data_IF_634824032466
#
_entry.id   IF_634824032466
#
_cell.length_a   1.000
_cell.length_b   1.000
_cell.length_c   1.000
_cell.angle_alpha   90.00
_cell.angle_beta   90.00
_cell.angle_gamma   90.00
#
_symmetry.space_group_name_H-M   'P 1'
#
loop_
_entity.id
_entity.type
_entity.pdbx_description
1 polymer ?
#
# COMPACT_ATOMS: atom_id res chain seq x y z
N UNK A 1 -33.71 34.95 12.04
CA UNK A 1 -33.09 33.65 12.64
C UNK A 1 -32.34 33.08 12.02
N UNK A 2 -31.75 33.36 10.74
CA UNK A 2 -30.76 33.30 9.24
C UNK A 2 -29.62 34.09 10.22
N UNK A 3 -29.47 35.43 11.07
CA UNK A 3 -28.67 36.19 11.00
C UNK A 3 -27.88 35.17 12.89
N UNK A 4 -28.98 34.83 13.94
CA UNK A 4 -28.75 34.33 14.93
C UNK A 4 -27.89 33.12 14.54
N UNK A 5 -28.21 32.32 13.79
CA UNK A 5 -27.29 31.05 13.51
C UNK A 5 -26.57 31.42 13.20
N UNK A 6 -26.08 31.73 12.34
CA UNK A 6 -24.58 32.71 11.94
C UNK A 6 -23.78 33.10 12.80
N UNK A 7 -24.60 33.75 14.08
CA UNK A 7 -23.94 34.18 15.57
C UNK A 7 -23.20 33.20 16.25
N UNK A 8 -24.60 31.58 15.94
CA UNK A 8 -24.47 30.66 16.96
C UNK A 8 -23.06 29.89 16.41
N UNK A 9 -23.13 29.42 15.40
CA UNK A 9 -21.73 28.71 14.26
C UNK A 9 -20.49 29.80 14.70
N UNK A 10 -20.08 31.07 14.75
CA UNK A 10 -19.16 31.65 14.92
C UNK A 10 -18.53 31.49 16.26
N UNK A 11 -19.78 31.69 17.32
CA UNK A 11 -19.29 31.46 18.76
C UNK A 11 -18.54 30.09 19.19
N UNK A 12 -18.98 29.06 17.80
CA UNK A 12 -19.00 27.33 18.96
C UNK A 12 -17.35 27.19 18.29
N UNK A 13 -16.86 27.50 17.25
CA UNK A 13 -15.74 27.76 16.86
C UNK A 13 -14.23 28.58 17.37
N UNK A 14 -14.59 29.43 17.88
CA UNK A 14 -14.05 30.44 18.78
C UNK A 14 -14.01 29.54 20.50
N UNK A 15 -14.84 28.76 21.13
CA UNK A 15 -14.76 28.16 22.12
C UNK A 15 -13.75 27.13 22.06
N UNK A 16 -13.82 26.17 20.89
CA UNK A 16 -12.81 25.49 20.50
C UNK A 16 -11.61 25.20 20.44
N UNK A 17 -11.16 26.70 20.42
CA UNK A 17 -9.60 27.37 20.11
C UNK A 17 -8.93 27.77 21.80
N UNK A 18 -9.65 27.71 23.24
CA UNK A 18 -9.02 28.14 24.40
C UNK A 18 -9.47 26.99 25.66
N UNK A 19 -9.31 25.46 25.08
CA UNK A 19 -8.41 24.79 26.25
C UNK A 19 -7.05 23.87 25.92
N UNK A 20 -6.84 24.70 26.43
CA UNK A 20 -5.09 24.37 26.00
C UNK A 20 -4.13 25.32 26.41
N UNK A 21 -4.10 26.20 27.12
CA UNK A 21 -2.86 26.88 27.79
C UNK A 21 -2.49 27.10 29.34
N UNK A 22 -2.47 25.89 30.02
CA UNK A 22 -1.78 25.96 31.68
C UNK A 22 -0.40 25.95 30.97
N UNK A 23 0.02 27.27 31.44
CA UNK A 23 1.55 27.02 31.68
C UNK A 23 1.99 26.70 32.98
N UNK A 24 3.30 26.17 32.90
CA UNK A 24 4.41 25.78 33.51
C UNK A 24 5.69 26.69 33.42
N UNK A 25 5.59 27.36 34.63
CA UNK A 25 6.79 28.15 34.98
C UNK A 25 7.84 27.65 34.29
N UNK A 26 8.87 28.59 33.81
CA UNK A 26 10.77 28.45 33.13
C UNK A 26 11.24 28.26 34.46
N UNK A 27 12.00 27.06 34.14
CA UNK A 27 13.20 26.94 34.67
C UNK A 27 14.29 26.54 33.65
N UNK A 28 15.22 27.19 33.39
CA UNK A 28 15.97 26.99 32.27
C UNK A 28 16.92 25.58 32.19
N UNK A 29 16.56 25.24 31.77
CA UNK A 29 17.10 23.92 31.10
C UNK A 29 16.88 23.46 29.64
N UNK A 30 17.88 23.01 28.72
CA UNK A 30 17.92 22.77 27.21
C UNK A 30 16.86 21.60 26.92
N UNK A 31 16.20 21.88 25.79
CA UNK A 31 15.28 21.55 25.14
C UNK A 31 15.80 19.83 24.92
N UNK A 32 15.14 18.57 25.27
CA UNK A 32 14.87 17.57 24.81
C UNK A 32 14.63 17.22 23.30
N UNK A 33 15.96 16.69 22.72
CA UNK A 33 15.93 16.42 21.33
C UNK A 33 14.79 15.90 20.73
N UNK A 34 13.65 15.88 19.89
CA UNK A 34 12.65 14.80 19.22
C UNK A 34 13.52 14.60 18.70
N UNK A 35 13.90 12.95 18.57
CA UNK A 35 13.86 12.40 17.62
C UNK A 35 13.36 11.92 16.14
N UNK A 36 13.54 12.42 15.12
CA UNK A 36 13.68 11.90 13.91
C UNK A 36 13.81 10.66 13.66
N UNK A 37 12.86 9.61 13.72
CA UNK A 37 13.18 8.18 13.21
C UNK A 37 13.49 8.27 11.47
N UNK A 38 14.64 8.70 11.21
CA UNK A 38 14.77 8.11 10.13
C UNK A 38 15.39 6.59 10.47
N UNK A 39 14.86 5.54 9.50
CA UNK A 39 14.64 4.07 9.85
C UNK A 39 16.27 3.85 9.99
N UNK A 40 17.00 3.90 10.90
CA UNK A 40 18.02 2.97 11.30
C UNK A 40 17.76 1.21 11.40
N UNK A 41 18.56 0.79 10.34
CA UNK A 41 18.47 -0.74 10.20
C UNK A 41 18.76 -0.83 11.61
N UNK A 42 18.09 -2.75 12.32
CA UNK A 42 18.65 -2.57 13.65
C UNK A 42 19.45 -3.44 13.60
N UNK A 43 20.25 -2.73 14.45
CA UNK A 43 22.07 -3.14 14.76
C UNK A 43 21.99 -3.91 16.17
N UNK A 44 21.05 -5.59 15.08
CA UNK A 44 20.96 -6.51 16.60
C UNK A 44 22.61 -7.15 15.84
N UNK A 45 23.09 -7.49 17.06
CA UNK A 45 24.39 -8.23 17.45
C UNK A 45 24.32 -9.33 16.67
N UNK A 46 23.79 -9.70 15.78
CA UNK A 46 23.91 -10.97 14.82
C UNK A 46 25.20 -11.87 15.39
N UNK A 47 24.91 -12.69 15.91
CA UNK A 47 25.61 -13.79 16.55
C UNK A 47 25.70 -14.72 15.11
N UNK A 48 27.54 -14.34 14.69
CA UNK A 48 28.16 -14.89 13.67
C UNK A 48 27.93 -16.81 13.77
N UNK A 49 26.73 -17.27 13.20
CA UNK A 49 26.46 -18.06 13.29
C UNK A 49 25.60 -18.22 12.17
N UNK A 50 26.03 -19.01 11.08
CA UNK A 50 25.16 -19.25 9.41
C UNK A 50 24.34 -18.35 8.68
N UNK A 51 24.66 -17.96 7.61
CA UNK A 51 24.44 -16.85 6.60
C UNK A 51 23.14 -17.71 6.28
N UNK A 52 22.60 -16.62 5.17
CA UNK A 52 21.33 -16.97 4.55
C UNK A 52 20.96 -17.98 3.63
N UNK A 53 22.03 -18.73 3.37
CA UNK A 53 22.47 -19.84 2.81
C UNK A 53 22.04 -21.07 4.02
N UNK A 54 22.78 -20.94 4.74
CA UNK A 54 22.44 -22.05 5.96
C UNK A 54 21.12 -21.90 6.61
N UNK A 55 20.21 -21.18 6.02
CA UNK A 55 18.86 -20.79 5.94
C UNK A 55 17.87 -21.47 5.34
N UNK A 56 18.70 -22.06 4.35
CA UNK A 56 18.20 -23.05 2.86
C UNK A 56 17.17 -23.68 3.11
N UNK A 57 15.98 -24.30 2.57
CA UNK A 57 15.33 -25.12 3.64
C UNK A 57 16.00 -26.33 3.14
N UNK A 58 16.22 -27.62 3.79
CA UNK A 58 17.09 -28.57 3.06
C UNK A 58 16.71 -29.28 1.76
N UNK A 59 17.34 -29.43 0.72
CA UNK A 59 17.04 -30.54 0.04
C UNK A 59 15.96 -31.64 -0.02
N UNK A 60 15.05 -31.66 -0.38
CA UNK A 60 13.95 -32.96 -0.25
C UNK A 60 12.93 -33.03 -1.26
N UNK A 61 13.32 -34.59 -0.99
CA UNK A 61 12.86 -35.28 -2.42
C UNK A 61 11.11 -35.60 -2.10
N UNK A 62 10.27 -34.46 -3.19
CA UNK A 62 8.99 -34.68 -2.88
C UNK A 62 8.07 -35.51 -3.83
N UNK A 63 8.61 -36.76 -4.72
CA UNK A 63 8.65 -37.43 -5.45
C UNK A 63 7.91 -37.19 -7.20
N UNK A 64 8.27 -35.99 -6.96
CA UNK A 64 7.19 -35.33 -8.23
C UNK A 64 5.69 -35.01 -8.12
N UNK A 65 5.91 -34.63 -6.49
CA UNK A 65 4.52 -33.98 -6.11
C UNK A 65 4.34 -32.81 -6.99
N UNK A 66 2.94 -32.44 -7.23
CA UNK A 66 2.35 -30.93 -7.80
C UNK A 66 2.32 -30.21 -6.41
N UNK A 67 3.06 -28.99 -6.86
CA UNK A 67 2.78 -27.39 -5.68
C UNK A 67 1.66 -26.68 -6.66
N UNK A 68 0.69 -26.86 -6.01
CA UNK A 68 -0.34 -25.38 -6.99
C UNK A 68 -0.73 -24.01 -6.26
N UNK A 69 -0.29 -23.56 -6.95
CA UNK A 69 -0.90 -21.50 -6.74
C UNK A 69 -2.13 -21.44 -7.34
N UNK A 70 -2.66 -20.51 -6.31
CA UNK A 70 -3.67 -20.35 -7.11
C UNK A 70 -3.93 -18.52 -7.09
N UNK A 71 -5.01 -17.80 -8.19
CA UNK A 71 -4.67 -16.32 -7.86
C UNK A 71 -5.74 -15.68 -8.06
N UNK A 72 -6.62 -14.98 -7.89
CA UNK A 72 -7.62 -14.33 -8.37
C UNK A 72 -7.97 -13.88 -9.30
N UNK A 73 -9.21 -14.04 -10.15
CA UNK A 73 -9.40 -13.34 -12.00
C UNK A 73 -9.17 -12.27 -11.63
N UNK A 74 -8.90 -11.67 -13.09
CA UNK A 74 -8.06 -10.64 -13.51
C UNK A 74 -6.53 -10.28 -13.31
N UNK A 75 -6.14 -11.18 -12.54
CA UNK A 75 -4.50 -11.38 -12.27
C UNK A 75 -3.97 -11.78 -13.96
N UNK A 76 -2.85 -11.10 -14.18
CA UNK A 76 -2.04 -11.96 -14.91
C UNK A 76 -0.48 -12.73 -13.97
N UNK A 77 -0.76 -14.37 -14.98
CA UNK A 77 0.12 -15.28 -14.45
C UNK A 77 1.26 -15.44 -14.29
N UNK A 78 2.08 -14.21 -15.39
CA UNK A 78 3.05 -14.17 -16.33
C UNK A 78 4.39 -13.39 -15.21
N UNK A 79 3.34 -12.66 -14.15
CA UNK A 79 3.88 -11.94 -13.40
C UNK A 79 4.54 -13.19 -11.58
N UNK A 80 4.29 -14.02 -11.77
CA UNK A 80 4.75 -14.81 -10.89
C UNK A 80 4.93 -16.18 -11.17
N UNK A 81 4.63 -16.81 -12.58
CA UNK A 81 5.36 -17.78 -13.37
C UNK A 81 5.53 -17.40 -14.09
N UNK A 82 7.02 -18.11 -15.07
CA UNK A 82 7.20 -18.18 -16.66
C UNK A 82 7.64 -19.06 -17.27
N UNK A 83 7.17 -20.14 -18.14
CA UNK A 83 7.45 -21.17 -18.38
C UNK A 83 8.39 -21.37 -19.60
N UNK A 84 8.48 -20.37 -20.08
CA UNK A 84 9.69 -19.73 -21.67
C UNK A 84 11.02 -20.23 -21.44
N UNK A 85 11.54 -21.14 -21.57
CA UNK A 85 12.82 -20.91 -21.65
C UNK A 85 13.04 -20.80 -23.08
N UNK A 86 13.03 -19.36 -23.32
CA UNK A 86 13.72 -18.12 -24.29
C UNK A 86 14.52 -17.41 -24.34
N UNK A 87 15.69 -17.64 -25.22
CA UNK A 87 16.93 -17.12 -25.54
C UNK A 87 16.82 -16.05 -24.94
N UNK A 88 18.19 -16.07 -24.21
CA UNK A 88 18.41 -15.25 -22.88
C UNK A 88 18.66 -13.61 -23.70
N UNK A 89 18.93 -13.39 -24.91
CA UNK A 89 19.21 -11.57 -25.47
C UNK A 89 17.94 -11.30 -25.62
N UNK A 90 16.45 -11.36 -25.79
CA UNK A 90 15.26 -10.94 -25.75
C UNK A 90 14.06 -10.84 -24.95
N UNK A 91 14.88 -11.85 -23.60
CA UNK A 91 13.55 -12.21 -22.49
C UNK A 91 13.66 -10.70 -21.31
N UNK A 92 12.70 -10.13 -20.61
CA UNK A 92 12.98 -8.81 -19.98
C UNK A 92 13.77 -9.92 -18.59
N UNK A 93 14.20 -9.78 -17.88
CA UNK A 93 15.28 -9.75 -16.60
C UNK A 93 14.38 -10.39 -15.64
N UNK A 94 13.14 -10.21 -15.48
CA UNK A 94 12.07 -10.42 -14.38
C UNK A 94 11.70 -11.95 -14.69
N UNK A 95 11.33 -11.72 -16.17
CA UNK A 95 10.50 -13.26 -16.78
C UNK A 95 11.62 -14.15 -16.22
N UNK A 96 13.01 -14.07 -16.92
CA UNK A 96 14.13 -15.36 -16.58
C UNK A 96 14.31 -15.38 -14.97
N UNK A 97 14.17 -14.71 -14.15
CA UNK A 97 14.46 -14.58 -12.73
C UNK A 97 13.35 -15.89 -12.29
N UNK A 98 11.81 -15.58 -12.71
CA UNK A 98 10.60 -16.47 -12.36
C UNK A 98 11.24 -17.81 -13.15
N UNK A 99 11.89 -17.64 -14.11
CA UNK A 99 12.00 -19.64 -14.68
C UNK A 99 12.92 -20.02 -14.32
N UNK A 100 13.89 -19.19 -13.97
CA UNK A 100 15.49 -20.28 -13.16
C UNK A 100 15.44 -20.29 -11.71
N UNK A 101 14.12 -19.25 -10.98
CA UNK A 101 14.17 -19.56 -9.64
C UNK A 101 13.07 -21.12 -9.34
N UNK A 102 11.95 -21.25 -10.64
CA UNK A 102 11.08 -22.10 -10.34
C UNK A 102 11.79 -23.36 -11.01
N UNK A 103 12.50 -23.61 -12.28
CA UNK A 103 13.25 -24.44 -12.56
C UNK A 103 14.54 -24.94 -11.53
N UNK A 104 14.94 -24.57 -10.90
CA UNK A 104 15.72 -24.69 -9.67
C UNK A 104 15.01 -25.49 -8.93
N UNK A 105 13.80 -24.73 -8.14
CA UNK A 105 13.03 -25.09 -6.85
C UNK A 105 12.68 -26.44 -7.45
N UNK A 106 11.94 -26.74 -8.72
CA UNK A 106 11.30 -28.40 -9.21
C UNK A 106 12.40 -28.90 -8.99
N UNK A 107 13.70 -29.09 -9.44
CA UNK A 107 14.77 -29.97 -9.49
C UNK A 107 15.56 -30.39 -8.00
N UNK A 108 15.58 -28.91 -7.45
CA UNK A 108 16.14 -29.33 -5.99
C UNK A 108 15.12 -29.94 -4.83
N UNK A 109 13.36 -29.99 -5.26
CA UNK A 109 12.38 -30.28 -4.29
C UNK A 109 12.06 -31.88 -4.85
N UNK A 110 12.79 -31.87 -6.62
CA UNK A 110 11.85 -32.91 -7.37
C UNK A 110 10.08 -32.53 -7.07
N UNK A 111 9.52 -31.88 -7.22
CA UNK A 111 7.80 -30.94 -7.54
C UNK A 111 7.95 -30.76 -8.69
N UNK A 112 6.43 -30.40 -9.26
CA UNK A 112 6.05 -29.61 -10.39
C UNK A 112 5.61 -28.62 -9.87
N UNK A 113 5.32 -27.17 -10.17
CA UNK A 113 5.08 -25.76 -9.87
C UNK A 113 4.18 -25.39 -10.79
N UNK A 114 2.60 -25.59 -10.68
CA UNK A 114 1.29 -25.42 -11.52
C UNK A 114 1.07 -23.88 -10.56
N UNK A 115 0.37 -22.93 -11.51
CA UNK A 115 -0.31 -22.00 -11.33
C UNK A 115 -1.61 -22.13 -11.71
N UNK A 116 -2.82 -21.52 -11.41
CA UNK A 116 -4.20 -21.73 -11.93
C UNK A 116 -4.87 -20.43 -11.43
N UNK A 117 -5.70 -19.17 -12.47
CA UNK A 117 -6.37 -17.82 -12.02
C UNK A 117 -7.61 -18.47 -11.89
N UNK A 118 -8.28 -17.85 -10.97
CA UNK A 118 -9.81 -18.49 -10.85
C UNK A 118 -10.71 -17.39 -12.11
N UNK A 119 -11.72 -17.76 -11.98
CA UNK A 119 -12.35 -16.73 -13.07
C UNK A 119 -13.02 -15.68 -13.04
N UNK A 120 -12.93 -15.67 -11.77
CA UNK A 120 -14.12 -14.61 -11.06
C UNK A 120 -12.87 -13.89 -10.23
N UNK A 121 -12.53 -12.76 -10.52
CA UNK A 121 -12.46 -11.43 -9.25
C UNK A 121 -12.63 -11.36 -7.82
N UNK A 122 -12.14 -11.14 -7.10
CA UNK A 122 -12.78 -11.64 -5.66
C UNK A 122 -13.11 -13.29 -5.51
N UNK A 123 -12.78 -14.12 -6.06
CA UNK A 123 -13.02 -15.70 -5.83
C UNK A 123 -12.80 -16.60 -4.93
N UNK A 124 -11.48 -15.71 -4.41
CA UNK A 124 -10.66 -16.82 -3.38
C UNK A 124 -11.16 -17.35 -2.66
N UNK A 125 -12.14 -16.71 -1.43
CA UNK A 125 -13.07 -17.00 -0.65
C UNK A 125 -14.05 -18.24 -0.69
N UNK A 126 -14.56 -18.09 -1.83
CA UNK A 126 -15.83 -18.98 -2.51
C UNK A 126 -14.52 -20.29 -3.07
N UNK A 127 -13.46 -20.12 -3.34
CA UNK A 127 -12.26 -21.10 -3.82
C UNK A 127 -12.18 -21.99 -2.25
N UNK A 128 -11.47 -21.25 -1.31
CA UNK A 128 -11.15 -21.76 -0.02
C UNK A 128 -12.68 -22.40 0.22
N UNK A 129 -13.48 -22.04 0.33
CA UNK A 129 -14.74 -22.49 1.01
C UNK A 129 -15.51 -23.71 0.34
N UNK A 130 -15.14 -24.14 -0.79
CA UNK A 130 -15.53 -25.20 -1.47
C UNK A 130 -14.37 -25.86 -1.10
N UNK A 131 -13.13 -26.02 -1.53
CA UNK A 131 -11.71 -27.22 -0.75
C UNK A 131 -12.39 -27.38 0.31
N UNK A 132 -12.52 -26.57 1.52
CA UNK A 132 -12.85 -27.32 3.24
C UNK A 132 -14.11 -28.06 3.00
N UNK A 133 -15.39 -27.63 2.10
CA UNK A 133 -16.26 -28.76 2.35
C UNK A 133 -16.47 -29.72 1.84
N UNK A 134 -15.46 -29.66 0.64
CA UNK A 134 -15.13 -31.01 -0.10
C UNK A 134 -14.56 -31.84 0.13
N UNK A 135 -13.02 -31.36 1.02
CA UNK A 135 -12.07 -31.65 1.51
C UNK A 135 -10.91 -31.89 0.42
N UNK A 136 -11.31 -31.06 -0.76
CA UNK A 136 -10.29 -31.23 -2.16
C UNK A 136 -9.10 -30.28 -1.81
N UNK A 137 -7.99 -30.89 -1.98
CA UNK A 137 -6.63 -30.44 -1.82
C UNK A 137 -6.04 -29.70 -3.54
N UNK A 138 -6.33 -28.75 -3.67
CA UNK A 138 -6.36 -28.02 -5.18
C UNK A 138 -5.35 -26.90 -4.85
N UNK A 139 -4.95 -26.44 -3.96
CA UNK A 139 -3.96 -25.30 -3.72
C UNK A 139 -2.68 -25.51 -2.16
N UNK A 140 -1.68 -25.11 -2.32
CA UNK A 140 -0.74 -25.45 -1.49
C UNK A 140 -1.12 -23.49 -1.13
N UNK A 141 -0.63 -22.97 -2.37
CA UNK A 141 -0.77 -20.85 -1.43
C UNK A 141 -1.63 -20.45 -2.66
N UNK A 142 -2.23 -19.25 -2.03
CA UNK A 142 -3.06 -18.71 -2.54
C UNK A 142 -2.66 -16.95 -2.50
N UNK A 143 -2.61 -16.55 -3.73
CA UNK A 143 -2.44 -15.18 -3.72
C UNK A 143 -3.81 -14.77 -4.40
N UNK A 144 -4.17 -14.19 -2.96
CA UNK A 144 -5.68 -12.86 -3.34
C UNK A 144 -5.71 -12.38 -2.41
N UNK A 145 -6.85 -11.61 -3.12
CA UNK A 145 -6.89 -10.36 -3.00
C UNK A 145 -7.76 -10.10 -1.12
N UNK A 146 -6.68 -9.18 -0.52
CA UNK A 146 -7.00 -9.17 0.78
C UNK A 146 -8.55 -8.76 1.14
N UNK A 147 -9.02 -8.01 1.04
CA UNK A 147 -10.83 -7.43 0.54
C UNK A 147 -11.34 -8.64 0.75
N UNK A 148 -11.14 -9.47 0.00
CA UNK A 148 -12.18 -11.04 -0.20
C UNK A 148 -11.88 -11.99 0.99
N UNK A 149 -10.03 -12.32 1.02
CA UNK A 149 -9.82 -13.25 2.45
C UNK A 149 -10.02 -13.11 3.72
N UNK A 150 -9.27 -11.37 3.73
CA UNK A 150 -9.52 -11.31 4.94
C UNK A 150 -10.82 -11.51 6.02
N UNK A 151 -11.78 -10.42 5.76
CA UNK A 151 -12.94 -10.83 6.19
C UNK A 151 -13.34 -12.27 6.15
N UNK A 152 -13.32 -13.11 6.13
CA UNK A 152 -13.93 -14.45 5.55
C UNK A 152 -13.14 -15.78 5.70
N UNK A 153 -12.28 -16.25 4.94
CA UNK A 153 -11.63 -17.18 4.88
C UNK A 153 -10.77 -17.24 6.47
N UNK A 154 -9.92 -16.40 6.21
CA UNK A 154 -9.09 -16.20 7.89
C UNK A 154 -9.89 -16.35 9.35
N UNK A 155 -10.78 -15.61 9.41
CA UNK A 155 -11.61 -15.80 10.73
C UNK A 155 -12.10 -17.83 10.09
N UNK A 156 -12.29 -18.01 9.73
CA UNK A 156 -13.33 -19.53 9.21
C UNK A 156 -11.90 -20.35 9.51
N UNK A 157 -10.88 -20.07 9.61
CA UNK A 157 -9.60 -20.79 9.28
C UNK A 157 -9.22 -21.76 8.41
N UNK A 158 -9.53 -20.86 7.14
CA UNK A 158 -9.30 -21.83 5.53
C UNK A 158 -8.21 -21.80 5.32
N UNK A 159 -6.85 -20.54 5.69
CA UNK A 159 -5.51 -20.44 5.72
C UNK A 159 -4.70 -20.33 6.65
N UNK A 160 -3.51 -20.93 6.67
CA UNK A 160 -2.84 -21.46 8.13
C UNK A 160 -2.32 -20.45 8.83
N UNK A 161 -1.77 -19.86 10.35
CA UNK A 161 -1.28 -18.89 10.59
C UNK A 161 0.43 -19.44 10.19
N UNK A 162 1.22 -18.81 9.48
CA UNK A 162 1.94 -18.56 8.82
C UNK A 162 3.82 -18.44 10.19
N UNK A 163 3.26 -18.18 10.93
CA UNK A 163 4.43 -18.45 12.65
C UNK A 163 3.80 -19.80 13.19
N UNK A 164 3.05 -20.68 12.50
CA UNK A 164 2.77 -22.12 13.12
C UNK A 164 3.97 -23.21 11.68
N UNK A 165 4.13 -22.39 10.62
CA UNK A 165 5.06 -23.58 9.46
C UNK A 165 6.11 -23.73 9.99
N UNK A 166 6.38 -25.04 9.79
CA UNK A 166 7.43 -25.40 10.28
C UNK A 166 8.40 -25.28 8.72
N UNK A 167 9.99 -24.85 9.07
CA UNK A 167 10.83 -24.78 8.11
C UNK A 167 10.60 -23.44 7.10
N UNK A 168 9.80 -22.70 7.12
CA UNK A 168 9.61 -21.45 7.31
C UNK A 168 10.38 -20.48 7.32
N UNK A 169 11.83 -19.77 7.07
CA UNK A 169 12.26 -18.44 7.78
C UNK A 169 11.66 -17.45 7.72
N UNK A 170 10.99 -17.10 8.67
CA UNK A 170 10.25 -15.49 8.71
C UNK A 170 11.22 -14.29 8.64
N UNK A 171 12.87 -14.94 9.39
CA UNK A 171 13.46 -13.98 9.59
C UNK A 171 14.73 -13.43 8.35
N UNK A 172 14.09 -14.21 7.30
CA UNK A 172 14.97 -14.08 6.30
C UNK A 172 15.04 -12.76 5.78
N UNK A 173 15.98 -12.15 4.75
CA UNK A 173 16.08 -10.22 4.52
C UNK A 173 15.11 -10.48 3.11
N UNK A 174 14.79 -11.45 2.17
CA UNK A 174 14.09 -11.72 1.53
C UNK A 174 12.51 -11.38 1.41
N UNK A 175 12.26 -11.17 3.20
CA UNK A 175 10.46 -11.29 3.32
C UNK A 175 10.49 -9.35 3.70
N UNK A 176 9.65 -9.46 3.22
CA UNK A 176 9.80 -7.62 4.07
C UNK A 176 8.85 -7.68 5.59
N UNK A 177 10.17 -7.17 6.07
CA UNK A 177 10.35 -7.54 7.67
C UNK A 177 8.32 -6.53 8.37
N UNK A 178 8.46 -5.63 7.97
CA UNK A 178 6.85 -4.87 7.75
C UNK A 178 5.87 -5.04 7.87
N UNK A 179 5.57 -6.00 6.94
CA UNK A 179 4.18 -6.71 6.58
C UNK A 179 3.90 -7.88 8.06
N UNK A 180 5.28 -8.35 8.08
CA UNK A 180 5.13 -9.55 9.05
C UNK A 180 4.59 -8.59 10.40
N UNK A 181 5.27 -7.12 11.01
CA UNK A 181 4.82 -6.84 11.81
C UNK A 181 3.06 -6.27 11.81
N UNK A 182 3.51 -5.70 10.95
CA UNK A 182 2.26 -4.41 10.58
C UNK A 182 1.08 -5.31 10.19
N UNK A 183 0.96 -6.63 10.02
CA UNK A 183 -0.46 -7.25 9.57
C UNK A 183 -0.56 -8.77 10.01
N UNK A 184 -0.30 -8.62 11.73
CA UNK A 184 -0.69 -9.73 12.43
C UNK A 184 -1.63 -9.39 13.44
N UNK A 185 -2.39 -10.41 12.98
CA UNK A 185 -4.24 -10.62 13.58
C UNK A 185 -3.68 -11.14 15.09
N UNK A 186 -3.98 -10.51 16.18
CA UNK A 186 -3.97 -11.48 17.25
C UNK A 186 -2.70 -12.49 17.70
N UNK A 187 -1.62 -12.21 17.68
CA UNK A 187 -0.15 -12.25 17.24
C UNK A 187 -0.17 -13.98 16.20
N UNK A 188 -1.23 -13.60 15.37
CA UNK A 188 -1.24 -14.77 13.90
C UNK A 188 -0.81 -13.84 12.82
N UNK A 189 0.08 -14.66 11.77
CA UNK A 189 0.01 -14.14 10.52
C UNK A 189 -0.10 -14.81 9.52
N UNK A 190 -1.14 -14.08 8.34
CA UNK A 190 -1.35 -15.21 7.48
C UNK A 190 -1.42 -14.45 5.81
N UNK A 191 -0.54 -13.34 5.78
CA UNK A 191 -0.30 -12.87 4.90
C UNK A 191 1.49 -12.89 4.71
N UNK A 192 2.35 -12.58 3.72
CA UNK A 192 3.66 -12.22 3.69
C UNK A 192 3.90 -11.84 2.17
N UNK A 193 4.78 -10.78 1.54
CA UNK A 193 5.60 -10.25 0.95
C UNK A 193 7.11 -10.07 0.57
N UNK A 194 7.50 -10.02 -0.79
CA UNK A 194 8.96 -10.69 -0.48
C UNK A 194 9.63 -10.97 -2.09
N UNK A 195 10.49 -10.81 -2.18
CA UNK A 195 11.06 -11.30 -3.01
C UNK A 195 10.63 -12.33 -4.18
N UNK A 196 9.68 -13.48 -4.05
CA UNK A 196 8.69 -13.79 -4.75
C UNK A 196 7.86 -13.86 -5.34
N UNK A 197 7.57 -12.31 -5.69
CA UNK A 197 6.54 -11.57 -6.65
C UNK A 197 7.02 -10.59 -6.51
N UNK A 198 6.56 -9.19 -7.74
CA UNK A 198 6.88 -7.78 -7.81
C UNK A 198 5.52 -7.25 -7.49
N UNK A 199 4.67 -7.91 -7.44
CA UNK A 199 3.34 -7.37 -7.58
C UNK A 199 2.94 -6.19 -6.66
N UNK A 200 3.74 -6.60 -5.11
CA UNK A 200 3.16 -5.44 -4.32
C UNK A 200 4.57 -3.91 -4.75
N UNK A 201 5.44 -4.24 -5.40
CA UNK A 201 6.17 -2.96 -6.25
C UNK A 201 5.11 -2.20 -7.46
N UNK A 202 4.55 -3.05 -8.36
CA UNK A 202 3.88 -2.34 -8.99
C UNK A 202 2.83 -2.22 -8.21
N UNK A 203 1.90 -2.20 -7.26
CA UNK A 203 0.93 -1.88 -6.45
C UNK A 203 1.36 -0.17 -5.57
N UNK A 204 2.65 0.26 -5.74
CA UNK A 204 3.03 1.29 -4.64
C UNK A 204 2.80 2.16 -5.47
N UNK A 205 1.87 3.04 -4.88
CA UNK A 205 1.28 4.73 -4.90
C UNK A 205 2.87 5.53 -4.83
N UNK A 206 3.09 6.59 -5.81
CA UNK A 206 3.77 7.17 -5.64
C UNK A 206 3.37 8.85 -6.34
N UNK A 207 3.64 10.12 -6.07
CA UNK A 207 3.06 11.43 -6.16
C UNK A 207 4.44 11.56 -6.72
N UNK A 208 4.18 11.90 -8.39
CA UNK A 208 5.30 12.69 -9.54
C UNK A 208 4.76 13.77 -9.89
N UNK A 209 5.94 14.26 -9.89
CA UNK A 209 6.10 15.81 -10.15
C UNK A 209 6.80 15.83 -12.04
N UNK A 210 6.11 16.90 -12.26
CA UNK A 210 6.49 16.72 -13.87
C UNK A 210 7.48 18.11 -13.69
N UNK A 211 8.63 17.87 -14.00
CA UNK A 211 9.68 18.86 -13.95
C UNK A 211 9.58 19.77 -15.33
N UNK A 212 8.89 19.81 -16.22
CA UNK A 212 8.72 20.79 -16.96
C UNK A 212 7.88 21.58 -16.78
N UNK A 213 6.82 21.14 -16.30
CA UNK A 213 5.36 21.92 -16.08
C UNK A 213 5.58 22.74 -13.99
N UNK A 214 6.84 22.15 -13.73
CA UNK A 214 7.41 22.81 -12.54
C UNK A 214 8.18 24.16 -12.56
N UNK A 215 8.96 23.97 -14.09
CA UNK A 215 9.64 24.93 -14.40
C UNK A 215 9.04 26.38 -15.29
N UNK A 216 7.91 25.89 -16.13
CA UNK A 216 7.10 26.66 -16.59
C UNK A 216 6.65 27.54 -15.45
N UNK A 217 5.49 26.78 -14.32
CA UNK A 217 5.10 27.60 -13.03
C UNK A 217 6.09 28.54 -12.18
N UNK A 218 7.01 28.85 -12.52
CA UNK A 218 8.16 29.23 -11.85
C UNK A 218 8.12 28.63 -10.05
N UNK A 219 8.50 27.31 -10.34
CA UNK A 219 8.33 26.53 -8.85
C UNK A 219 9.74 26.69 -8.49
N UNK A 220 10.28 26.20 -9.28
CA UNK A 220 12.00 26.33 -8.54
C UNK A 220 12.35 27.51 -7.71
N UNK A 221 11.98 28.85 -8.45
CA UNK A 221 12.53 30.12 -7.03
C UNK A 221 11.04 29.85 -6.12
N UNK A 222 10.03 29.48 -6.21
CA UNK A 222 8.61 29.36 -5.54
C UNK A 222 8.88 28.57 -4.09
N UNK A 223 9.15 27.37 -4.55
CA UNK A 223 9.22 26.37 -3.87
C UNK A 223 10.22 25.37 -3.46
N UNK A 224 11.50 25.80 -4.42
CA UNK A 224 12.38 24.90 -4.79
C UNK A 224 12.37 23.77 -5.51
N UNK A 225 13.38 22.88 -5.59
CA UNK A 225 13.11 21.42 -6.10
C UNK A 225 11.80 20.73 -5.39
N UNK A 226 11.17 20.14 -6.48
CA UNK A 226 10.08 18.90 -5.30
C UNK A 226 10.55 18.22 -4.42
N UNK A 227 12.11 17.72 -4.40
CA UNK A 227 12.65 16.82 -3.75
C UNK A 227 12.77 17.62 -2.49
N UNK A 228 13.26 18.94 -2.78
CA UNK A 228 13.51 20.06 -1.40
C UNK A 228 12.52 20.12 -0.38
N UNK A 229 11.44 20.42 -1.37
CA UNK A 229 10.14 20.53 -0.79
C UNK A 229 9.28 19.45 0.27
N UNK A 230 9.62 18.20 -0.19
CA UNK A 230 9.42 17.27 0.86
C UNK A 230 10.79 16.90 1.44
N UNK A 231 11.89 17.09 1.64
CA UNK A 231 12.75 17.12 2.57
C UNK A 231 12.89 18.09 3.78
N UNK A 232 12.19 19.14 3.14
CA UNK A 232 12.37 20.07 3.95
C UNK A 232 10.92 20.10 4.87
N UNK A 233 10.06 19.38 4.92
CA UNK A 233 8.70 19.44 4.99
C UNK A 233 7.54 20.00 4.74
N UNK A 234 7.80 20.53 3.76
CA UNK A 234 7.33 21.44 3.27
C UNK A 234 5.96 20.82 2.61
N UNK A 235 6.21 19.40 1.91
CA UNK A 235 5.08 18.84 1.29
C UNK A 235 4.36 18.79 2.15
N UNK A 236 2.38 19.04 2.09
CA UNK A 236 1.45 19.05 2.37
C UNK A 236 0.28 18.97 1.83
N UNK A 237 -1.21 18.89 1.86
CA UNK A 237 -2.03 18.17 1.32
C UNK A 237 -2.49 20.06 0.78
N UNK A 238 -1.87 21.17 1.73
CA UNK A 238 -2.62 22.08 1.25
C UNK A 238 -1.21 23.07 0.56
N UNK A 239 -0.20 22.40 0.58
CA UNK A 239 0.67 22.78 -0.26
C UNK A 239 0.53 22.44 -1.61
N UNK A 240 -0.03 20.97 -1.83
CA UNK A 240 -0.06 20.65 -3.30
C UNK A 240 -1.39 21.29 -3.40
N UNK A 241 -2.66 21.54 -2.94
CA UNK A 241 -3.87 22.15 -3.70
C UNK A 241 -3.31 23.60 -3.99
N UNK A 242 -2.54 23.86 -3.55
CA UNK A 242 -1.63 25.70 -3.77
C UNK A 242 -1.14 25.15 -5.13
N UNK A 243 -0.34 24.30 -5.38
CA UNK A 243 0.47 24.28 -6.47
C UNK A 243 -0.23 23.74 -7.72
N UNK A 244 -1.61 23.29 -7.44
CA UNK A 244 -2.36 23.02 -8.92
C UNK A 244 -3.62 24.10 -8.87
N UNK A 245 -3.91 24.47 -8.09
CA UNK A 245 -4.67 25.61 -8.07
C UNK A 245 -4.69 26.33 -8.92
N UNK A 246 -5.79 26.87 -10.16
CA UNK A 246 -5.61 27.47 -11.17
C UNK A 246 -4.54 27.37 -12.26
N UNK A 247 -4.16 26.10 -12.18
CA UNK A 247 -3.23 26.27 -13.04
C UNK A 247 -3.15 25.08 -14.73
N UNK A 248 -4.58 24.34 -14.38
CA UNK A 248 -4.96 24.14 -15.92
C UNK A 248 -5.06 25.28 -17.59
N UNK A 249 -5.12 24.68 -18.12
CA UNK A 249 -5.23 25.53 -19.53
C UNK A 249 -6.91 26.26 -19.59
N UNK A 250 -7.75 25.53 -18.52
CA UNK A 250 -9.01 26.58 -18.31
C UNK A 250 -8.53 27.80 -17.60
N UNK A 251 -7.54 28.25 -16.70
CA UNK A 251 -7.82 29.06 -16.37
C UNK A 251 -6.48 30.22 -17.20
N UNK A 252 -5.63 29.64 -18.08
CA UNK A 252 -5.15 30.61 -18.75
C UNK A 252 -5.82 31.25 -19.93
N UNK A 253 -7.48 31.33 -20.34
CA UNK A 253 -8.44 32.14 -20.23
C UNK A 253 -8.75 31.46 -21.64
N UNK A 254 -8.50 30.82 -22.40
CA UNK A 254 -8.71 30.13 -23.88
C UNK A 254 -10.24 30.19 -23.79
N UNK A 255 -10.79 29.57 -22.77
CA UNK A 255 -12.03 29.61 -22.96
C UNK A 255 -12.52 28.12 -23.13
N UNK A 256 -11.64 27.51 -23.82
CA UNK A 256 -11.51 26.09 -24.23
C UNK A 256 -11.97 24.66 -23.20
N UNK A 257 -12.67 24.01 -23.90
CA UNK A 257 -12.69 23.07 -22.84
C UNK A 257 -11.04 22.23 -22.91
N UNK A 258 -11.14 21.73 -21.93
CA UNK A 258 -9.94 20.68 -21.62
C UNK A 258 -10.15 19.54 -22.23
N UNK A 259 -9.37 19.12 -22.77
CA UNK A 259 -8.71 17.35 -23.61
C UNK A 259 -7.66 16.87 -22.47
N UNK A 260 -7.34 15.64 -22.83
CA UNK A 260 -6.36 14.75 -22.70
C UNK A 260 -5.05 15.22 -22.78
N UNK A 261 -4.78 16.50 -23.80
CA UNK A 261 -3.66 17.06 -24.08
C UNK A 261 -3.63 18.45 -24.07
N UNK A 262 -4.68 18.49 -22.87
CA UNK A 262 -4.21 20.16 -22.03
C UNK A 262 -3.63 20.19 -20.56
N UNK A 263 -3.03 20.86 -20.33
CA UNK A 263 -1.87 20.95 -19.09
C UNK A 263 -3.27 20.74 -18.05
N UNK A 264 -3.43 20.24 -17.20
CA UNK A 264 -3.84 20.11 -16.20
C UNK A 264 -3.61 20.29 -14.25
N UNK A 265 -3.76 20.52 -13.62
CA UNK A 265 -2.91 21.10 -12.22
C UNK A 265 -2.88 19.84 -11.52
N UNK A 266 -3.43 19.06 -11.91
CA UNK A 266 -3.35 17.39 -10.85
C UNK A 266 -4.04 16.46 -11.79
N UNK A 267 -3.39 15.43 -11.94
CA UNK A 267 -4.08 14.13 -13.33
C UNK A 267 -3.97 12.88 -11.27
N UNK A 268 -4.99 12.43 -11.17
CA UNK A 268 -5.36 11.47 -10.37
C UNK A 268 -6.44 10.27 -10.56
N UNK A 269 -6.30 9.25 -9.34
CA UNK A 269 -7.33 8.35 -9.43
C UNK A 269 -8.18 8.73 -8.03
N UNK A 270 -9.64 8.20 -8.23
CA UNK A 270 -10.60 8.59 -7.01
C UNK A 270 -10.20 8.07 -5.74
N UNK A 271 -9.27 6.74 -5.55
CA UNK A 271 -8.83 6.47 -3.95
C UNK A 271 -7.61 7.77 -3.52
N UNK A 272 -7.25 9.05 -4.28
CA UNK A 272 -6.18 9.42 -3.82
C UNK A 272 -6.55 9.97 -2.49
N UNK A 273 -7.41 10.58 -1.82
CA UNK A 273 -7.57 10.73 -0.71
C UNK A 273 -7.04 9.75 0.56
N UNK A 274 -7.34 8.66 -0.06
CA UNK A 274 -6.93 7.17 1.04
C UNK A 274 -5.37 7.47 1.24
N UNK A 275 -4.95 7.42 -0.24
CA UNK A 275 -3.79 7.08 -0.35
C UNK A 275 -2.90 8.21 0.55
N UNK A 276 -3.29 9.18 0.56
CA UNK A 276 -2.50 10.75 1.27
C UNK A 276 -2.62 10.37 2.64
N UNK A 277 -4.03 10.41 3.11
CA UNK A 277 -4.53 9.60 4.08
C UNK A 277 -3.32 8.83 4.75
N UNK A 278 -2.85 7.41 4.19
CA UNK A 278 -1.80 6.26 4.52
C UNK A 278 -0.16 7.21 4.66
N UNK A 279 -0.58 7.68 3.64
CA UNK A 279 1.02 8.31 3.29
C UNK A 279 1.58 9.53 4.15
N UNK A 280 0.62 9.87 5.05
CA UNK A 280 0.56 10.77 6.04
C UNK A 280 1.33 10.28 7.39
N UNK A 281 1.53 8.37 7.31
CA UNK A 281 1.60 7.96 8.52
C UNK A 281 0.50 7.61 9.20
N UNK A 282 -0.71 7.62 9.04
CA UNK A 282 -1.86 7.41 9.48
C UNK A 282 -2.36 6.25 9.30
N UNK A 283 -3.52 5.35 9.85
CA UNK A 283 -3.46 3.94 9.94
C UNK A 283 -5.18 4.18 9.93
N UNK A 284 -6.04 3.04 9.36
CA UNK A 284 -7.30 2.94 9.63
C UNK A 284 -7.72 1.99 10.65
N UNK A 285 -6.28 0.94 10.92
CA UNK A 285 -6.48 -0.23 12.24
C UNK A 285 -5.37 0.17 13.14
N UNK A 286 -5.71 0.36 14.50
CA UNK A 286 -4.12 0.49 15.35
C UNK A 286 -4.36 -1.08 15.93
N UNK A 287 -2.87 -1.58 16.16
CA UNK A 287 -2.61 -2.49 16.97
C UNK A 287 -2.53 -2.20 18.35
N UNK A 288 -3.38 -2.87 19.20
CA UNK A 288 -3.74 -2.60 20.85
C UNK A 288 -2.12 -3.08 21.40
N UNK A 289 -2.08 -3.40 22.77
CA UNK A 289 -0.56 -3.56 23.41
C UNK A 289 -1.07 -5.34 23.57
N UNK A 290 -1.80 -5.49 23.34
CA UNK A 290 -2.48 -7.07 23.82
C UNK A 290 -2.55 -7.86 22.19
N UNK A 291 -1.96 -6.98 20.83
CA UNK A 291 -2.26 -7.19 19.49
C UNK A 291 -3.05 -7.46 19.12
N UNK A 292 -4.53 -6.85 19.62
CA UNK A 292 -5.49 -6.98 19.17
C UNK A 292 -6.10 -5.73 18.19
N UNK A 293 -6.76 -5.53 17.49
CA UNK A 293 -6.72 -4.89 16.17
C UNK A 293 -7.71 -4.08 16.67
N UNK A 294 -7.94 -3.00 16.42
CA UNK A 294 -9.18 -1.59 16.77
C UNK A 294 -8.87 -0.82 15.37
N UNK A 295 -10.29 -0.22 14.82
CA UNK A 295 -10.52 0.46 14.06
C UNK A 295 -10.93 1.85 14.50
N UNK A 296 -10.10 2.54 14.10
CA UNK A 296 -9.98 3.86 13.84
C UNK A 296 -11.20 4.18 13.74
N UNK A 297 -11.83 4.05 13.16
CA UNK A 297 -13.12 4.44 13.07
C UNK A 297 -14.12 3.36 13.60
N UNK A 298 -14.80 3.85 14.43
CA UNK A 298 -15.75 3.07 15.03
C UNK A 298 -16.98 2.70 13.98
N UNK A 299 -17.77 3.89 13.95
CA UNK A 299 -18.44 3.53 12.65
C UNK A 299 -18.24 3.64 11.01
N UNK A 300 -18.77 3.45 9.85
CA UNK A 300 -18.68 3.00 8.38
C UNK A 300 -18.62 4.66 8.37
N UNK A 301 -19.78 4.70 8.61
CA UNK A 301 -20.29 6.21 8.62
C UNK A 301 -18.92 7.17 8.90
N UNK A 302 -18.44 6.92 9.95
CA UNK A 302 -17.34 8.23 10.30
C UNK A 302 -15.55 7.90 8.98
N UNK A 303 -15.73 6.59 8.43
CA UNK A 303 -14.72 6.77 7.87
C UNK A 303 -15.40 7.41 6.34
N UNK A 304 -16.50 7.18 6.10
CA UNK A 304 -16.99 7.25 4.46
C UNK A 304 -17.17 9.07 4.79
N UNK A 305 -17.43 9.51 6.15
CA UNK A 305 -17.43 11.12 6.05
C UNK A 305 -15.69 11.48 5.85
N UNK A 306 -14.97 11.23 6.27
CA UNK A 306 -13.83 11.16 6.21
C UNK A 306 -13.59 11.16 4.77
N UNK A 307 -13.23 9.79 4.09
CA UNK A 307 -13.01 9.75 2.88
C UNK A 307 -13.84 10.75 1.99
N UNK A 308 -15.46 11.00 2.19
CA UNK A 308 -16.06 11.71 1.14
C UNK A 308 -15.95 13.74 1.74
N UNK A 309 -15.21 14.09 2.74
CA UNK A 309 -14.38 15.43 2.76
C UNK A 309 -13.78 15.55 2.05
N UNK A 310 -12.29 14.61 1.89
CA UNK A 310 -11.45 15.04 0.67
C UNK A 310 -11.91 14.38 -0.42
N UNK A 311 -12.39 13.33 -0.60
CA UNK A 311 -12.92 13.60 -2.11
C UNK A 311 -14.23 14.63 -2.63
N UNK A 312 -15.17 15.40 -2.05
CA UNK A 312 -15.68 16.13 -2.27
C UNK A 312 -14.66 17.80 -2.54
N UNK A 313 -13.85 17.88 -1.51
CA UNK A 313 -13.07 18.80 -1.61
C UNK A 313 -12.08 18.68 -3.10
N UNK A 314 -11.28 17.37 -3.44
CA UNK A 314 -10.71 17.26 -4.89
C UNK A 314 -12.02 17.23 -5.62
N UNK A 315 -12.94 17.09 -5.53
CA UNK A 315 -14.18 17.05 -6.85
C UNK A 315 -14.57 18.16 -6.97
N UNK A 316 -14.73 19.00 -5.70
CA UNK A 316 -15.07 20.57 -5.92
C UNK A 316 -14.02 21.48 -6.59
N UNK A 317 -12.43 20.94 -6.59
CA UNK A 317 -11.74 21.32 -7.61
C UNK A 317 -11.88 20.72 -9.14
N UNK A 318 -12.09 20.14 -8.92
CA UNK A 318 -12.23 19.17 -10.33
C UNK A 318 -13.29 19.68 -10.61
N UNK A 319 -14.61 20.16 -10.42
CA UNK A 319 -15.88 20.68 -10.89
C UNK A 319 -15.08 22.32 -11.41
N UNK A 320 -14.14 22.32 -11.07
CA UNK A 320 -13.57 24.14 -11.57
C UNK A 320 -12.48 23.51 -12.79
N UNK A 321 -12.54 22.15 -13.28
CA UNK A 321 -11.28 22.05 -13.87
C UNK A 321 -9.75 21.93 -13.69
N UNK A 322 -9.61 21.68 -12.55
CA UNK A 322 -8.14 21.41 -12.40
C UNK A 322 -7.79 20.23 -12.13
N UNK A 323 -8.47 18.98 -12.01
CA UNK A 323 -8.12 18.23 -12.01
C UNK A 323 -8.45 17.07 -12.56
N UNK A 324 -8.18 16.24 -13.22
CA UNK A 324 -8.50 15.05 -14.04
C UNK A 324 -8.29 13.99 -13.39
N UNK A 325 -9.11 13.08 -13.17
CA UNK A 325 -9.58 11.61 -12.72
C UNK A 325 -9.72 10.96 -14.09
N UNK A 326 -8.27 10.11 -13.58
CA UNK A 326 -8.07 9.13 -14.93
C UNK A 326 -8.63 7.74 -13.97
N UNK A 327 -9.99 7.44 -13.90
CA UNK A 327 -10.43 6.16 -13.36
C UNK A 327 -10.53 5.45 -14.53
N UNK A 328 -9.83 4.63 -14.91
CA UNK A 328 -9.91 2.91 -15.08
C UNK A 328 -11.09 2.47 -14.83
N UNK A 329 -11.98 2.34 -15.64
CA UNK A 329 -13.33 1.43 -14.88
C UNK A 329 -12.63 0.15 -15.52
N UNK A 330 -12.06 -0.68 -14.56
CA UNK A 330 -11.54 -1.87 -14.23
C UNK A 330 -12.96 -2.75 -14.19
#
# INVERSE_FOLDING_TARGET
MKRILAFLLACLTVLVLSVGVTGCKKDNGTPPAGTTDAGSEPTGDVTTGGGEADKRPVCGDFKGADYWMVIDGGQDTSRYINDEDSDTSSVPTLSWAFYNRNSFLEEYFNIKIHMRKLEKKYGMNSELTMMMNSGADTADIVLAIAADVMPSAIPNGYVADLNKLEGLNLGASYWDQRIQSGYQINGKLFTLEGDFTVFDELCTYGVLANGSLWGLWGYYDTYGSPLEVVKDGKWTYETMCAMFRDRSDLNNGSGEALTKDSKWGLLTESPLPYILYLGSGKSTLLTQEDQSLKPVFTERTEYALCQDMLDKLLKGIAENGEVLFADVRF
#
